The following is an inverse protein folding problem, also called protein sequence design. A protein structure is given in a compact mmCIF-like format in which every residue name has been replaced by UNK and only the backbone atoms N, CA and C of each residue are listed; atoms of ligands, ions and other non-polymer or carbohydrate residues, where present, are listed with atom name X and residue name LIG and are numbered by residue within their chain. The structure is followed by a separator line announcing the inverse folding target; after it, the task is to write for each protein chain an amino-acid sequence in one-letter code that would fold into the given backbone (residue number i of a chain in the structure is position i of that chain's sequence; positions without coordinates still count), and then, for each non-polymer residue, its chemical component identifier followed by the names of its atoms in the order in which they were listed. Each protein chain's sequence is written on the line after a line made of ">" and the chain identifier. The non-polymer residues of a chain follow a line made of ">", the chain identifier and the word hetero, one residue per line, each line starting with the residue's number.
data_IF_915686689822
#
_entry.id   IF_915686689822
#
_cell.length_a   1.000
_cell.length_b   1.000
_cell.length_c   1.000
_cell.angle_alpha   90.00
_cell.angle_beta   90.00
_cell.angle_gamma   90.00
#
_symmetry.space_group_name_H-M   'P 1'
#
loop_
_entity.id
_entity.type
_entity.pdbx_description
1 polymer ?
#
# COMPACT_ATOMS: atom_id res chain seq x y z
N UNK A 1 41.35 23.71 -39.97
CA UNK A 1 40.56 22.39 -39.84
C UNK A 1 39.33 22.87 -39.17
N UNK A 2 37.91 23.27 -40.22
CA UNK A 2 36.86 23.17 -39.89
C UNK A 2 35.76 22.46 -39.45
N UNK A 3 35.64 22.23 -38.32
CA UNK A 3 34.45 20.83 -38.17
C UNK A 3 33.13 21.28 -38.55
N UNK A 4 32.76 20.43 -39.59
CA UNK A 4 31.15 20.63 -40.18
C UNK A 4 30.05 21.45 -39.17
N UNK A 5 29.69 22.65 -39.34
CA UNK A 5 28.16 22.62 -38.21
C UNK A 5 27.10 21.66 -38.16
N UNK A 6 27.60 20.61 -38.94
CA UNK A 6 26.15 19.57 -39.20
C UNK A 6 26.07 18.64 -37.98
N UNK A 7 27.30 18.64 -37.46
CA UNK A 7 27.36 17.85 -36.20
C UNK A 7 26.22 18.51 -34.74
N UNK A 8 26.58 19.71 -34.74
CA UNK A 8 25.74 20.59 -33.64
C UNK A 8 24.36 20.64 -33.83
N UNK A 9 23.51 20.24 -34.91
CA UNK A 9 22.27 20.16 -35.10
C UNK A 9 21.50 19.21 -34.01
N UNK A 10 22.31 17.75 -34.93
CA UNK A 10 21.56 16.42 -34.68
C UNK A 10 22.01 16.45 -32.60
N UNK A 11 22.81 17.11 -31.97
CA UNK A 11 23.10 16.97 -30.47
C UNK A 11 22.27 18.06 -30.03
N UNK A 12 21.94 19.09 -30.09
CA UNK A 12 20.60 20.19 -30.25
C UNK A 12 19.25 19.43 -30.01
N UNK A 13 19.09 19.09 -31.50
CA UNK A 13 18.07 18.57 -31.10
C UNK A 13 17.60 16.85 -30.27
N UNK A 14 18.44 16.61 -30.32
CA UNK A 14 18.54 15.18 -28.77
C UNK A 14 18.03 15.69 -27.97
N UNK A 15 18.75 16.88 -27.49
CA UNK A 15 19.03 17.28 -26.14
C UNK A 15 16.90 18.10 -26.49
N UNK A 16 16.83 18.46 -27.21
CA UNK A 16 15.18 19.44 -27.13
C UNK A 16 14.66 17.90 -26.93
N UNK A 17 14.53 16.89 -27.38
CA UNK A 17 13.78 16.00 -27.63
C UNK A 17 13.62 15.37 -26.46
N UNK A 18 14.97 14.62 -25.63
CA UNK A 18 15.15 14.01 -24.75
C UNK A 18 14.41 15.39 -23.66
N UNK A 19 14.60 16.29 -23.45
CA UNK A 19 13.99 17.24 -22.65
C UNK A 19 12.43 17.17 -22.66
N UNK A 20 11.80 17.11 -23.71
CA UNK A 20 10.36 17.13 -24.23
C UNK A 20 9.97 16.02 -23.45
N UNK A 21 10.47 14.77 -24.13
CA UNK A 21 9.65 13.08 -23.04
C UNK A 21 10.25 13.58 -21.84
N UNK A 22 11.37 13.56 -21.24
CA UNK A 22 11.50 14.26 -19.00
C UNK A 22 10.55 14.75 -18.85
N UNK A 23 10.33 16.38 -19.57
CA UNK A 23 9.54 16.73 -18.86
C UNK A 23 7.66 16.95 -19.10
N UNK A 24 7.26 16.40 -20.53
CA UNK A 24 6.22 15.72 -20.46
C UNK A 24 5.68 13.78 -20.19
N UNK A 25 6.73 13.08 -20.52
CA UNK A 25 6.59 11.75 -19.84
C UNK A 25 6.55 11.21 -18.53
N UNK A 26 7.65 11.58 -18.03
CA UNK A 26 8.31 11.35 -16.88
C UNK A 26 7.17 11.84 -15.57
N UNK A 27 6.36 12.97 -15.40
CA UNK A 27 5.68 13.35 -14.17
C UNK A 27 4.31 12.68 -14.73
N UNK A 28 3.77 12.42 -15.57
CA UNK A 28 2.53 11.28 -16.14
C UNK A 28 2.81 10.33 -15.37
N UNK A 29 3.91 9.22 -15.25
CA UNK A 29 3.88 7.97 -15.38
C UNK A 29 4.16 8.20 -13.46
N UNK A 30 4.52 9.01 -12.72
CA UNK A 30 4.92 9.46 -11.58
C UNK A 30 3.25 9.69 -10.73
N UNK A 31 3.12 10.50 -11.49
CA UNK A 31 1.41 10.69 -10.81
C UNK A 31 0.18 9.67 -10.71
N UNK A 32 0.70 9.10 -11.93
CA UNK A 32 -0.21 7.36 -11.90
C UNK A 32 0.08 6.67 -10.65
N UNK A 33 1.29 6.83 -10.07
CA UNK A 33 1.26 5.57 -9.23
C UNK A 33 0.73 6.39 -8.14
N UNK A 34 0.81 7.29 -7.89
CA UNK A 34 0.01 8.48 -6.08
C UNK A 34 -1.63 8.15 -6.41
N UNK A 35 -1.93 8.28 -7.55
CA UNK A 35 -3.40 7.84 -7.92
C UNK A 35 -3.92 6.67 -7.69
N UNK A 36 -3.12 5.30 -8.47
CA UNK A 36 -3.49 3.98 -8.14
C UNK A 36 -3.44 3.87 -6.95
N UNK A 37 -2.36 4.09 -5.73
CA UNK A 37 -2.77 3.70 -4.19
C UNK A 37 -3.95 5.08 -3.71
N UNK A 38 -4.46 5.38 -3.89
CA UNK A 38 -5.22 6.50 -3.42
C UNK A 38 -6.89 6.05 -3.95
N UNK A 39 -7.23 5.49 -5.36
CA UNK A 39 -7.83 4.63 -5.87
C UNK A 39 -8.33 3.11 -5.31
N UNK A 40 -7.45 2.62 -4.35
CA UNK A 40 -8.16 1.62 -3.27
C UNK A 40 -9.08 2.18 -2.54
N UNK A 41 -10.21 2.88 -2.87
CA UNK A 41 -10.91 2.99 -1.95
C UNK A 41 -11.53 2.23 -1.46
N UNK A 42 -11.52 1.58 -0.04
CA UNK A 42 -12.15 0.94 0.86
C UNK A 42 -13.70 0.95 0.49
N UNK A 43 -14.14 0.22 -0.04
CA UNK A 43 -15.73 -0.22 0.04
C UNK A 43 -16.73 0.15 1.75
N UNK A 44 -15.35 -0.22 2.81
CA UNK A 44 -15.94 -0.34 4.07
C UNK A 44 -15.72 1.44 4.69
N UNK A 45 -16.80 1.53 5.39
CA UNK A 45 -16.69 3.00 5.84
C UNK A 45 -15.67 3.44 7.08
N UNK A 46 -14.55 2.57 7.23
CA UNK A 46 -13.51 2.41 8.31
C UNK A 46 -12.44 3.67 7.90
N UNK A 47 -12.25 4.00 6.54
CA UNK A 47 -11.47 4.57 5.70
C UNK A 47 -12.14 6.01 5.53
N UNK A 48 -12.87 6.39 5.82
CA UNK A 48 -14.00 7.32 5.31
C UNK A 48 -13.40 8.69 5.80
N UNK A 49 -12.06 8.48 6.62
CA UNK A 49 -11.79 10.47 7.25
C UNK A 49 -9.67 10.14 6.60
N UNK A 50 -10.20 8.99 5.67
CA UNK A 50 -8.45 9.20 4.84
C UNK A 50 -7.77 8.28 4.98
N UNK A 51 -6.63 7.69 4.82
CA UNK A 51 -5.54 7.22 4.94
C UNK A 51 -4.64 7.29 5.89
N UNK A 52 -4.41 6.74 7.46
CA UNK A 52 -3.95 7.59 8.36
C UNK A 52 -1.96 7.03 7.84
N UNK A 53 -1.69 6.45 6.86
CA UNK A 53 -0.08 6.42 6.15
C UNK A 53 0.10 5.82 4.93
N UNK A 54 1.13 4.97 5.15
CA UNK A 54 1.26 4.19 3.63
C UNK A 54 0.52 2.82 3.22
N UNK A 55 0.00 3.07 2.07
CA UNK A 55 -1.10 2.11 1.98
C UNK A 55 -0.12 0.68 1.05
N UNK A 56 0.62 0.30 2.23
CA UNK A 56 1.41 -0.89 1.64
C UNK A 56 0.35 -2.18 2.07
N UNK A 57 0.25 -3.29 0.86
CA UNK A 57 -0.07 -4.70 1.38
C UNK A 57 -1.80 -4.10 2.17
N UNK A 58 -2.89 -3.37 2.33
CA UNK A 58 -3.42 -3.27 2.62
C UNK A 58 -4.70 -4.36 2.62
N UNK A 59 -5.20 -4.91 4.01
CA UNK A 59 -6.30 -5.83 4.11
C UNK A 59 -7.45 -5.26 4.63
N UNK A 60 -8.73 -5.90 3.83
CA UNK A 60 -9.92 -5.33 4.26
C UNK A 60 -10.82 -6.85 5.42
N UNK A 61 -10.74 -7.10 6.36
CA UNK A 61 -11.59 -7.50 7.07
C UNK A 61 -12.87 -7.14 7.45
N UNK A 62 -13.86 -7.96 7.72
CA UNK A 62 -15.59 -7.73 7.92
C UNK A 62 -15.34 -6.61 8.88
N UNK A 63 -14.86 -6.75 10.01
CA UNK A 63 -14.55 -5.54 11.56
C UNK A 63 -13.57 -4.82 11.34
N UNK A 64 -12.51 -5.11 10.59
CA UNK A 64 -11.05 -3.98 10.19
C UNK A 64 -10.55 -4.13 9.21
N UNK A 65 -9.76 -2.98 8.82
CA UNK A 65 -8.58 -2.65 8.00
C UNK A 65 -7.29 -2.58 8.47
N UNK A 66 -6.12 -3.17 8.06
CA UNK A 66 -5.32 -2.83 8.11
C UNK A 66 -4.48 -2.82 7.02
N UNK A 67 -3.16 -1.98 7.14
CA UNK A 67 -1.49 -2.28 6.23
C UNK A 67 -0.56 -2.98 7.66
N UNK A 68 -0.08 -4.23 6.62
CA UNK A 68 0.73 -4.83 6.47
C UNK A 68 2.36 -4.49 6.38
N UNK A 69 2.92 -4.38 7.14
CA UNK A 69 4.42 -4.44 6.98
C UNK A 69 5.10 -5.59 6.83
N UNK A 70 5.79 -5.94 5.44
CA UNK A 70 6.51 -8.00 5.35
C UNK A 70 7.29 -7.57 5.80
N UNK A 71 8.41 -6.81 5.98
CA UNK A 71 9.51 -6.56 6.44
C UNK A 71 9.59 -6.77 8.20
N UNK A 72 8.60 -6.04 8.56
CA UNK A 72 8.85 -6.65 10.18
C UNK A 72 7.78 -7.64 10.68
N UNK A 73 6.92 -8.08 9.70
CA UNK A 73 5.89 -9.08 9.77
C UNK A 73 4.64 -8.65 10.73
N UNK A 74 4.22 -7.19 10.78
CA UNK A 74 3.75 -6.65 12.19
C UNK A 74 2.67 -5.82 10.95
N UNK A 75 1.44 -5.09 11.40
CA UNK A 75 1.03 -3.73 11.12
C UNK A 75 1.69 -2.75 11.04
N UNK A 76 1.34 -1.74 9.78
CA UNK A 76 1.80 -0.23 9.88
C UNK A 76 1.00 0.54 11.14
N UNK A 77 -0.63 0.06 10.61
CA UNK A 77 -2.04 0.49 10.82
C UNK A 77 -2.76 -0.08 11.13
N UNK A 78 -3.78 -0.25 12.00
CA UNK A 78 -4.98 -1.04 11.74
C UNK A 78 -6.25 -0.06 12.06
N UNK A 79 -7.09 0.41 11.43
CA UNK A 79 -8.39 1.06 11.41
C UNK A 79 -9.35 0.02 11.28
N UNK A 80 -10.58 0.59 12.58
CA UNK A 80 -11.96 -0.14 12.66
C UNK A 80 -12.78 0.85 12.71
N UNK A 81 -14.23 0.40 12.38
CA UNK A 81 -15.25 1.55 12.57
C UNK A 81 -16.17 1.10 13.80
N UNK A 82 -16.28 1.15 15.20
CA UNK A 82 -17.35 0.81 15.75
C UNK A 82 -18.46 1.57 15.84
N UNK A 83 -19.14 0.94 16.00
CA UNK A 83 -20.85 1.56 16.07
C UNK A 83 -21.58 0.60 17.58
N UNK A 84 -22.36 0.97 18.10
CA UNK A 84 -23.37 0.68 19.23
C UNK A 84 -23.65 -0.87 19.39
N UNK A 85 -23.84 -1.19 18.13
CA UNK A 85 -24.34 -2.80 17.05
C UNK A 85 -22.95 -3.50 17.43
N UNK A 86 -21.92 -2.87 16.74
CA UNK A 86 -21.06 -3.96 16.67
C UNK A 86 -20.00 -4.18 18.29
N UNK A 87 -20.42 -3.12 19.56
CA UNK A 87 -20.03 -3.25 20.71
C UNK A 87 -20.90 -4.51 21.46
N UNK A 88 -21.86 -4.82 20.80
CA UNK A 88 -22.76 -5.73 21.79
C UNK A 88 -22.59 -6.49 21.96
N UNK A 89 -22.62 -7.84 22.88
CA UNK A 89 -21.96 -9.08 22.92
C UNK A 89 -22.52 -9.97 21.99
N UNK A 90 -22.73 -10.38 21.06
CA UNK A 90 -23.04 -11.45 20.03
C UNK A 90 -23.59 -12.67 20.85
N UNK A 91 -24.77 -13.39 20.54
CA UNK A 91 -24.92 -14.45 21.03
C UNK A 91 -23.93 -15.79 20.60
N UNK A 92 -23.35 -16.20 21.71
CA UNK A 92 -22.59 -17.29 21.26
C UNK A 92 -20.89 -17.03 20.85
N UNK A 93 -21.09 -15.71 21.06
CA UNK A 93 -19.49 -14.96 20.60
C UNK A 93 -18.86 -15.23 22.19
N UNK A 94 -17.46 -16.24 21.94
CA UNK A 94 -16.69 -16.15 22.65
C UNK A 94 -15.06 -15.78 22.73
N UNK A 95 -14.90 -15.10 23.23
CA UNK A 95 -13.67 -14.48 22.98
C UNK A 95 -12.56 -16.21 23.36
N UNK A 96 -13.04 -16.89 24.51
CA UNK A 96 -11.65 -17.99 25.04
C UNK A 96 -11.56 -19.12 23.91
N UNK A 97 -12.84 -18.78 22.59
CA UNK A 97 -12.97 -19.38 21.82
C UNK A 97 -11.42 -19.26 20.95
N UNK A 98 -11.38 -17.89 20.38
CA UNK A 98 -10.46 -17.44 19.58
C UNK A 98 -8.70 -18.25 19.85
N UNK A 99 -8.48 -18.53 18.52
CA UNK A 99 -7.58 -19.36 18.36
C UNK A 99 -6.07 -18.12 17.71
N UNK A 100 -5.04 -17.74 18.08
CA UNK A 100 -3.71 -17.23 17.22
C UNK A 100 -3.47 -18.12 16.07
N UNK A 101 -3.88 -17.53 14.95
CA UNK A 101 -3.65 -18.23 13.92
C UNK A 101 -2.79 -17.34 13.14
N UNK A 102 -1.88 -18.18 12.10
CA UNK A 102 -0.94 -17.25 11.15
C UNK A 102 -1.82 -16.89 9.33
N UNK A 103 -1.80 -15.64 9.48
CA UNK A 103 -2.72 -15.18 7.69
C UNK A 103 -2.36 -16.00 6.81
N UNK A 104 -3.46 -17.15 5.90
CA UNK A 104 -2.56 -17.73 4.80
C UNK A 104 -3.02 -17.20 3.73
N UNK A 105 -3.69 -15.31 3.76
CA UNK A 105 -3.60 -14.78 2.39
C UNK A 105 -2.10 -13.99 2.51
N UNK A 106 -1.45 -14.01 3.08
CA UNK A 106 -0.07 -13.76 3.07
C UNK A 106 0.91 -14.24 2.49
N UNK A 107 1.68 -14.41 1.52
CA UNK A 107 2.89 -15.20 1.62
C UNK A 107 3.46 -16.11 2.11
N UNK A 108 3.88 -17.11 2.59
CA UNK A 108 4.49 -18.15 3.86
C UNK A 108 5.49 -17.37 4.61
N UNK A 109 6.28 -16.58 3.27
CA UNK A 109 7.62 -16.05 3.67
C UNK A 109 7.39 -14.79 4.46
N UNK A 110 6.90 -13.89 4.25
CA UNK A 110 5.72 -12.80 4.96
C UNK A 110 4.76 -12.89 5.76
N UNK A 111 4.51 -14.04 6.81
CA UNK A 111 3.80 -14.55 7.78
C UNK A 111 4.25 -14.70 8.71
N UNK A 112 3.67 -14.25 10.41
CA UNK A 112 3.95 -14.24 11.55
C UNK A 112 3.43 -15.37 11.63
N UNK A 113 4.77 -16.41 12.45
CA UNK A 113 4.38 -17.39 12.98
C UNK A 113 4.08 -17.53 14.54
N UNK A 114 2.56 -18.44 14.80
CA UNK A 114 2.51 -18.51 16.25
C UNK A 114 3.80 -18.80 17.25
N UNK A 115 4.80 -19.83 16.57
CA UNK A 115 6.23 -20.16 17.47
C UNK A 115 7.15 -19.28 17.96
N UNK A 116 6.93 -17.87 16.92
CA UNK A 116 7.89 -16.95 16.89
C UNK A 116 7.30 -16.11 18.71
N UNK A 117 6.11 -16.28 19.01
CA UNK A 117 6.12 -15.30 20.29
C UNK A 117 5.41 -16.09 20.99
N UNK A 118 5.57 -17.75 21.22
CA UNK A 118 5.23 -18.62 21.83
C UNK A 118 6.30 -18.78 23.13
N UNK A 119 7.48 -17.65 22.95
CA UNK A 119 8.52 -17.67 24.58
C UNK A 119 7.77 -17.12 25.81
N UNK A 120 6.62 -16.95 25.89
CA UNK A 120 6.68 -16.13 27.26
C UNK A 120 5.34 -16.89 27.54
#
# INVERSE_FOLDING_TARGET
>A
MAVPFSNYVCLLGGFFVGMFFMYNVIPLRMNQHHHRLQARQSTNSILQFGNPGPVVDQFERTAYTVSYNRKDRIPYWVGEHLTKASLQKGSGVDRDGSNFKTDSALPAIFQALTFTFSFI
#
